data_IF_278382075770
#
_entry.id   IF_278382075770
#
_cell.length_a   1.000
_cell.length_b   1.000
_cell.length_c   1.000
_cell.angle_alpha   90.00
_cell.angle_beta   90.00
_cell.angle_gamma   90.00
#
_symmetry.space_group_name_H-M   'P 1'
#
loop_
_entity.id
_entity.type
_entity.pdbx_description
1 polymer ?
#
# COMPACT_ATOMS: atom_id res chain seq x y z
N UNK A 1 -35.83 35.71 -25.06
CA UNK A 1 -35.84 36.94 -26.43
C UNK A 1 -36.16 36.24 -27.03
N UNK A 2 -37.17 35.46 -27.82
CA UNK A 2 -37.36 34.50 -29.22
C UNK A 2 -38.81 34.13 -29.36
N UNK A 3 -39.83 35.31 -29.92
CA UNK A 3 -41.01 34.72 -29.69
C UNK A 3 -41.42 36.17 -31.35
N UNK A 4 -40.51 37.03 -31.47
CA UNK A 4 -40.83 38.14 -32.34
C UNK A 4 -40.24 37.53 -33.99
N UNK A 5 -39.41 36.71 -34.00
CA UNK A 5 -38.85 35.77 -35.65
C UNK A 5 -39.57 35.19 -35.98
N UNK A 6 -41.03 34.45 -35.23
CA UNK A 6 -41.78 34.04 -36.03
C UNK A 6 -43.14 34.34 -36.70
N UNK A 7 -43.31 35.85 -36.26
CA UNK A 7 -44.41 36.75 -36.70
C UNK A 7 -43.17 37.20 -38.36
N UNK A 8 -41.89 37.56 -38.12
CA UNK A 8 -41.28 38.17 -39.62
C UNK A 8 -41.41 36.52 -40.75
N UNK A 9 -41.43 35.47 -40.32
CA UNK A 9 -41.35 34.90 -40.63
C UNK A 9 -43.23 34.37 -41.62
N UNK A 10 -43.76 34.63 -40.75
CA UNK A 10 -45.14 34.72 -41.25
C UNK A 10 -45.60 36.02 -42.25
N UNK A 11 -45.00 37.02 -42.11
CA UNK A 11 -45.14 38.08 -43.01
C UNK A 11 -45.13 38.64 -44.35
N UNK A 12 -43.92 37.12 -44.63
CA UNK A 12 -44.31 37.22 -46.86
C UNK A 12 -45.64 36.47 -46.99
N UNK A 13 -46.00 35.61 -46.19
CA UNK A 13 -47.16 34.77 -46.39
C UNK A 13 -48.61 35.84 -46.53
N UNK A 14 -48.37 37.00 -45.29
CA UNK A 14 -49.48 37.77 -45.28
C UNK A 14 -49.85 38.67 -46.21
N UNK A 15 -48.44 38.91 -46.87
CA UNK A 15 -48.11 39.77 -48.06
C UNK A 15 -48.17 39.67 -49.47
N UNK A 16 -48.06 38.12 -49.42
CA UNK A 16 -48.00 37.43 -50.94
C UNK A 16 -49.84 36.92 -50.82
N UNK A 17 -50.36 36.75 -49.47
CA UNK A 17 -51.95 37.05 -49.52
C UNK A 17 -52.60 37.78 -49.99
N UNK A 18 -52.03 39.16 -49.41
CA UNK A 18 -52.75 40.18 -49.71
C UNK A 18 -52.64 41.10 -51.09
N UNK A 19 -51.80 40.33 -51.83
CA UNK A 19 -51.19 41.22 -53.39
C UNK A 19 -52.29 41.22 -54.48
N UNK A 20 -53.81 40.66 -53.93
CA UNK A 20 -54.40 40.48 -54.82
C UNK A 20 -55.80 41.14 -55.41
N UNK A 21 -56.02 42.57 -54.85
CA UNK A 21 -56.84 43.24 -54.53
C UNK A 21 -57.46 43.60 -56.04
N UNK A 22 -56.61 42.94 -57.49
CA UNK A 22 -57.36 43.32 -58.58
C UNK A 22 -57.35 42.11 -59.56
N UNK A 23 -58.73 41.62 -59.25
CA UNK A 23 -59.24 40.89 -60.47
C UNK A 23 -59.70 39.03 -60.49
N UNK A 24 -60.24 38.65 -60.27
CA UNK A 24 -60.64 37.40 -61.67
C UNK A 24 -60.43 35.90 -60.47
N UNK A 25 -61.01 34.75 -60.42
CA UNK A 25 -61.44 33.17 -59.65
C UNK A 25 -60.88 32.45 -60.67
N UNK A 26 -59.57 33.05 -61.37
CA UNK A 26 -58.69 32.01 -62.03
C UNK A 26 -56.95 32.43 -61.73
N UNK A 27 -56.79 32.46 -60.59
CA UNK A 27 -54.97 33.02 -59.67
C UNK A 27 -54.81 32.01 -59.59
N UNK A 28 -54.78 30.48 -59.56
CA UNK A 28 -54.47 29.71 -57.86
C UNK A 28 -52.80 28.86 -58.91
N UNK A 29 -52.36 29.26 -60.70
CA UNK A 29 -51.71 28.73 -60.48
C UNK A 29 -50.35 29.56 -60.75
N UNK A 30 -50.60 30.25 -60.49
CA UNK A 30 -49.10 31.51 -60.17
C UNK A 30 -48.83 32.04 -58.78
N UNK A 31 -50.12 31.88 -58.17
CA UNK A 31 -50.08 31.94 -56.70
C UNK A 31 -49.08 30.75 -56.03
N UNK A 32 -49.52 29.71 -56.69
CA UNK A 32 -48.69 27.99 -56.22
C UNK A 32 -47.63 27.66 -57.18
N UNK A 33 -46.91 28.51 -57.59
CA UNK A 33 -45.37 28.66 -57.88
C UNK A 33 -44.67 29.75 -57.30
N UNK A 34 -45.55 30.95 -56.63
CA UNK A 34 -44.80 32.07 -55.50
C UNK A 34 -44.94 31.25 -54.29
N UNK A 35 -45.73 30.24 -54.08
CA UNK A 35 -45.65 29.70 -52.67
C UNK A 35 -44.83 28.32 -52.94
N UNK A 36 -44.24 27.72 -54.47
CA UNK A 36 -43.42 26.54 -54.15
C UNK A 36 -42.04 27.42 -53.91
N UNK A 37 -42.11 28.59 -54.72
CA UNK A 37 -40.69 29.39 -54.45
C UNK A 37 -40.09 29.54 -53.42
N UNK A 38 -41.49 29.99 -52.29
CA UNK A 38 -40.91 30.54 -50.65
C UNK A 38 -40.65 29.28 -50.34
N UNK A 39 -41.34 28.13 -50.48
CA UNK A 39 -41.81 27.21 -49.12
C UNK A 39 -39.99 26.55 -49.86
N UNK A 40 -39.78 26.60 -51.14
CA UNK A 40 -38.03 26.67 -51.33
C UNK A 40 -37.02 27.20 -50.61
N UNK A 41 -37.09 28.37 -50.68
CA UNK A 41 -36.01 29.27 -50.20
C UNK A 41 -36.19 28.85 -48.67
N UNK A 42 -37.79 29.38 -47.56
CA UNK A 42 -37.50 28.47 -46.42
C UNK A 42 -37.08 27.32 -46.12
N UNK A 43 -37.20 26.29 -47.07
CA UNK A 43 -36.63 25.09 -46.47
C UNK A 43 -35.09 25.30 -47.02
N UNK A 44 -34.72 25.76 -47.59
CA UNK A 44 -32.95 25.83 -47.85
C UNK A 44 -32.57 26.67 -46.37
N UNK A 45 -33.40 27.65 -45.67
CA UNK A 45 -32.53 28.17 -44.57
C UNK A 45 -32.92 27.31 -43.83
N UNK A 46 -34.24 26.88 -43.29
CA UNK A 46 -34.82 26.18 -42.24
C UNK A 46 -33.93 24.62 -41.77
N UNK A 47 -33.84 23.91 -43.08
CA UNK A 47 -33.78 22.72 -42.96
C UNK A 47 -32.04 22.33 -42.39
N UNK A 48 -31.29 23.02 -42.46
CA UNK A 48 -29.95 23.16 -41.58
C UNK A 48 -29.83 23.57 -40.29
N UNK A 49 -30.57 24.38 -40.07
CA UNK A 49 -30.37 24.69 -38.61
C UNK A 49 -31.19 23.77 -38.05
N UNK A 50 -32.90 23.28 -38.74
CA UNK A 50 -33.39 22.35 -37.96
C UNK A 50 -32.80 20.78 -37.71
N UNK A 51 -31.68 20.54 -38.49
CA UNK A 51 -30.98 19.21 -38.89
C UNK A 51 -29.84 19.44 -37.69
N UNK A 52 -29.67 20.69 -37.78
CA UNK A 52 -27.69 20.28 -36.90
C UNK A 52 -28.62 20.52 -35.30
N UNK A 53 -29.53 21.35 -34.64
CA UNK A 53 -30.48 21.29 -33.45
C UNK A 53 -31.16 19.69 -33.22
N UNK A 54 -31.37 18.96 -34.12
CA UNK A 54 -31.66 17.77 -33.86
C UNK A 54 -30.55 16.83 -34.11
N UNK A 55 -29.44 17.06 -34.70
CA UNK A 55 -28.80 16.38 -34.69
C UNK A 55 -27.38 16.32 -33.25
N UNK A 56 -27.77 17.91 -33.03
CA UNK A 56 -27.11 18.30 -31.40
C UNK A 56 -27.50 17.86 -30.40
N UNK A 57 -29.07 17.59 -29.93
CA UNK A 57 -29.45 16.96 -29.19
C UNK A 57 -29.31 15.63 -28.84
N UNK A 58 -29.47 15.24 -30.10
CA UNK A 58 -29.21 13.60 -29.88
C UNK A 58 -27.84 13.10 -29.74
N UNK A 59 -26.78 13.86 -30.07
CA UNK A 59 -25.54 13.88 -29.80
C UNK A 59 -25.39 13.78 -28.50
N UNK A 60 -25.56 14.91 -27.70
CA UNK A 60 -25.95 15.24 -26.79
C UNK A 60 -26.22 14.15 -25.47
N UNK A 61 -27.63 13.74 -25.78
CA UNK A 61 -27.86 12.43 -24.80
C UNK A 61 -27.60 11.54 -25.40
N UNK A 62 -26.89 10.96 -26.20
CA UNK A 62 -25.84 10.14 -26.56
C UNK A 62 -24.47 9.92 -25.55
N UNK A 63 -23.91 11.26 -26.00
CA UNK A 63 -22.61 11.52 -25.12
C UNK A 63 -23.15 11.42 -23.15
N UNK A 64 -24.14 11.84 -22.90
CA UNK A 64 -24.55 11.71 -21.48
C UNK A 64 -25.04 10.23 -20.96
N UNK A 65 -25.96 9.58 -21.76
CA UNK A 65 -25.67 8.35 -21.45
C UNK A 65 -24.61 7.50 -21.68
N UNK A 66 -23.77 7.59 -22.36
CA UNK A 66 -22.37 6.93 -22.69
C UNK A 66 -21.29 7.16 -21.50
N UNK A 67 -21.23 8.52 -21.27
CA UNK A 67 -20.73 9.05 -19.51
C UNK A 67 -21.14 8.64 -18.49
N UNK A 68 -22.10 7.90 -18.60
CA UNK A 68 -23.49 7.69 -17.33
C UNK A 68 -22.81 5.79 -17.25
N UNK A 69 -22.87 5.44 -18.44
CA UNK A 69 -22.88 3.89 -18.73
C UNK A 69 -21.14 3.59 -18.14
N UNK A 70 -20.15 4.61 -18.89
CA UNK A 70 -18.98 4.82 -18.39
C UNK A 70 -18.27 5.01 -17.30
N UNK A 71 -19.20 5.75 -16.27
CA UNK A 71 -18.97 6.10 -14.80
C UNK A 71 -19.92 5.04 -14.30
N UNK A 72 -21.00 4.26 -15.09
CA UNK A 72 -21.54 3.54 -13.39
C UNK A 72 -20.12 1.74 -14.04
N UNK A 73 -19.47 1.56 -15.21
CA UNK A 73 -18.85 0.37 -15.00
C UNK A 73 -17.76 0.83 -14.76
N UNK A 74 -16.95 1.93 -14.78
CA UNK A 74 -15.91 2.22 -13.71
C UNK A 74 -16.15 2.29 -11.94
N UNK A 75 -17.23 2.50 -11.58
CA UNK A 75 -17.53 2.63 -10.25
C UNK A 75 -17.72 1.21 -9.74
N UNK A 76 -18.22 0.04 -10.66
CA UNK A 76 -18.17 -0.78 -10.21
C UNK A 76 -17.14 -1.65 -10.25
N UNK A 77 -16.45 -1.46 -11.80
CA UNK A 77 -14.76 -2.02 -11.73
C UNK A 77 -13.61 -1.23 -10.39
N UNK A 78 -13.77 -0.35 -9.97
CA UNK A 78 -13.24 0.04 -8.74
C UNK A 78 -13.72 -0.38 -7.46
N UNK A 79 -15.20 -0.58 -7.32
CA UNK A 79 -15.49 -1.49 -6.29
C UNK A 79 -15.35 -2.91 -6.36
N UNK A 80 -15.10 -3.82 -7.31
CA UNK A 80 -14.96 -5.17 -7.24
C UNK A 80 -13.56 -5.29 -6.92
N UNK A 81 -12.45 -4.30 -7.49
CA UNK A 81 -11.36 -4.46 -7.46
C UNK A 81 -10.76 -3.82 -6.11
N UNK A 82 -11.56 -2.70 -5.30
CA UNK A 82 -11.21 -3.01 -3.63
C UNK A 82 -11.53 -4.17 -2.96
N UNK A 83 -12.61 -4.41 -3.35
CA UNK A 83 -13.24 -5.91 -2.54
C UNK A 83 -12.47 -6.57 -2.29
N UNK A 84 -11.73 -7.07 -3.36
CA UNK A 84 -10.68 -7.81 -4.09
C UNK A 84 -9.32 -7.39 -3.04
N UNK A 85 -8.73 -6.41 -3.14
CA UNK A 85 -7.86 -5.98 -2.29
C UNK A 85 -7.98 -6.12 -0.66
N UNK A 86 -9.57 -5.89 -0.26
CA UNK A 86 -9.43 -6.24 1.03
C UNK A 86 -9.59 -7.31 1.60
N UNK A 87 -10.07 -8.51 0.71
CA UNK A 87 -10.41 -9.84 0.70
C UNK A 87 -8.32 -10.52 0.88
N UNK A 88 -7.77 -10.31 0.06
CA UNK A 88 -6.48 -10.12 -0.14
C UNK A 88 -5.88 -9.50 1.22
N UNK A 89 -6.09 -8.50 1.71
CA UNK A 89 -5.64 -7.74 2.57
C UNK A 89 -5.77 -8.82 3.84
N UNK A 90 -6.81 -9.63 3.99
CA UNK A 90 -7.58 -10.01 5.07
C UNK A 90 -6.54 -11.19 5.01
N UNK A 91 -6.75 -11.79 4.43
CA UNK A 91 -5.76 -13.43 3.98
C UNK A 91 -4.23 -13.05 3.76
N UNK A 92 -4.10 -11.98 3.97
CA UNK A 92 -2.50 -11.98 3.94
C UNK A 92 -2.18 -11.38 5.36
N UNK A 93 -3.61 -10.36 6.44
CA UNK A 93 -3.05 -10.38 7.65
C UNK A 93 -3.70 -11.99 8.70
N UNK A 94 -3.77 -12.49 8.09
CA UNK A 94 -4.26 -13.72 8.65
C UNK A 94 -3.17 -14.09 8.50
N UNK A 95 -2.23 -14.99 7.46
CA UNK A 95 -1.05 -15.80 7.13
C UNK A 95 -0.06 -14.70 8.02
N UNK A 96 0.06 -13.39 8.35
CA UNK A 96 1.05 -13.10 9.07
C UNK A 96 0.77 -13.14 10.38
N UNK A 97 -0.66 -12.78 11.30
CA UNK A 97 -0.82 -13.36 12.46
C UNK A 97 -0.18 -14.85 13.22
N UNK A 98 -0.56 -16.21 12.15
CA UNK A 98 0.03 -17.40 12.30
C UNK A 98 1.34 -17.22 12.17
N UNK A 99 1.82 -16.53 11.38
CA UNK A 99 3.08 -16.67 11.02
C UNK A 99 3.82 -16.31 12.04
N UNK A 100 3.35 -15.41 12.51
CA UNK A 100 3.73 -14.32 13.78
C UNK A 100 3.77 -15.04 14.94
N UNK A 101 2.61 -15.75 14.86
CA UNK A 101 2.66 -16.80 16.51
C UNK A 101 3.75 -17.99 16.65
N UNK A 102 3.89 -18.31 14.67
CA UNK A 102 4.95 -19.61 15.20
C UNK A 102 6.04 -18.98 15.72
N UNK A 103 6.46 -18.15 14.77
CA UNK A 103 7.95 -17.13 15.42
C UNK A 103 7.99 -16.90 16.36
N UNK A 104 6.86 -16.38 16.91
CA UNK A 104 7.04 -16.49 18.48
C UNK A 104 7.19 -18.01 19.75
N UNK A 105 6.73 -18.73 18.89
CA UNK A 105 6.71 -19.68 19.83
C UNK A 105 8.19 -20.64 19.67
N UNK A 106 9.04 -20.22 18.01
CA UNK A 106 10.35 -20.84 18.06
C UNK A 106 11.22 -20.20 18.59
N UNK A 107 10.66 -18.58 18.98
CA UNK A 107 12.26 -17.79 19.50
C UNK A 107 12.12 -17.97 20.90
N UNK A 108 11.04 -18.27 21.44
CA UNK A 108 10.34 -19.03 23.53
C UNK A 108 11.49 -19.87 23.04
N UNK A 109 11.12 -20.74 22.63
CA UNK A 109 11.96 -22.86 22.41
C UNK A 109 13.48 -22.12 22.26
N UNK A 110 14.24 -21.27 21.26
CA UNK A 110 15.46 -20.85 21.05
C UNK A 110 16.13 -20.33 22.45
N UNK A 111 15.49 -19.19 23.02
CA UNK A 111 16.07 -18.44 24.01
C UNK A 111 16.15 -19.07 25.07
N UNK A 112 15.11 -20.21 25.12
CA UNK A 112 15.42 -21.03 26.23
C UNK A 112 16.44 -22.30 26.19
N UNK A 113 16.73 -22.31 25.01
CA UNK A 113 18.19 -23.66 24.45
C UNK A 113 19.24 -22.93 24.93
N UNK A 114 19.31 -21.54 24.57
CA UNK A 114 20.45 -20.71 24.22
C UNK A 114 20.51 -20.36 25.60
N UNK A 115 19.82 -20.08 26.46
CA UNK A 115 19.68 -19.60 28.18
C UNK A 115 20.40 -21.01 28.72
N UNK A 116 19.97 -22.32 28.62
CA UNK A 116 19.86 -23.51 29.03
C UNK A 116 21.75 -23.78 28.58
N UNK A 117 22.37 -23.77 27.56
CA UNK A 117 23.54 -23.44 27.14
C UNK A 117 24.37 -22.70 27.77
N UNK A 118 23.80 -21.05 28.01
CA UNK A 118 24.88 -20.02 28.99
C UNK A 118 24.49 -20.63 30.66
N UNK A 119 24.00 -20.90 31.05
CA UNK A 119 23.91 -21.53 32.21
C UNK A 119 24.63 -22.64 32.72
N UNK A 120 24.67 -23.68 31.37
CA UNK A 120 26.25 -24.47 31.46
C UNK A 120 27.24 -23.97 31.68
N UNK A 121 27.56 -23.12 30.33
CA UNK A 121 28.85 -22.66 30.09
C UNK A 121 29.24 -21.97 31.06
N UNK A 122 28.52 -21.61 31.82
CA UNK A 122 28.54 -20.41 33.31
C UNK A 122 28.71 -21.19 34.62
N UNK A 123 28.09 -22.71 34.92
CA UNK A 123 28.35 -23.53 35.71
C UNK A 123 29.98 -23.93 35.35
N UNK A 124 30.57 -24.52 34.51
CA UNK A 124 31.51 -24.68 33.75
C UNK A 124 32.64 -23.92 34.16
N UNK A 125 32.60 -22.74 33.81
CA UNK A 125 33.00 -21.50 34.37
C UNK A 125 33.42 -21.28 36.00
N UNK A 126 32.33 -21.15 36.22
CA UNK A 126 32.37 -21.40 38.03
C UNK A 126 33.19 -22.46 38.69
N UNK A 127 33.11 -23.36 38.11
CA UNK A 127 33.83 -24.71 38.54
C UNK A 127 35.23 -24.60 38.25
N UNK A 128 35.76 -24.21 37.45
CA UNK A 128 37.00 -23.67 36.88
C UNK A 128 37.35 -22.62 37.54
N UNK A 129 37.01 -21.69 38.01
CA UNK A 129 37.45 -20.33 39.09
C UNK A 129 37.25 -20.87 40.51
N UNK A 130 36.67 -21.92 40.65
CA UNK A 130 36.64 -22.54 42.10
C UNK A 130 37.75 -23.84 41.98
N UNK A 131 38.24 -24.21 40.88
CA UNK A 131 39.43 -24.91 40.88
C UNK A 131 40.78 -23.82 41.52
N UNK A 132 40.41 -23.33 40.60
CA UNK A 132 42.13 -21.98 40.64
C UNK A 132 42.21 -21.64 42.10
N UNK A 133 41.05 -21.13 42.43
CA UNK A 133 40.89 -20.17 43.64
C UNK A 133 41.45 -21.25 45.24
N UNK A 134 40.80 -22.64 44.94
CA UNK A 134 41.29 -24.02 45.66
C UNK A 134 42.98 -24.25 45.55
N UNK A 135 43.67 -23.87 44.59
CA UNK A 135 44.80 -24.47 44.35
C UNK A 135 45.51 -23.15 45.11
N UNK A 136 45.10 -21.88 44.62
CA UNK A 136 45.80 -20.91 45.18
C UNK A 136 45.56 -20.52 46.94
N UNK A 137 44.55 -21.33 47.52
CA UNK A 137 44.50 -21.18 48.78
C UNK A 137 45.29 -22.46 49.64
N UNK A 138 45.56 -23.32 48.86
CA UNK A 138 46.40 -24.53 49.73
C UNK A 138 47.86 -24.19 49.35
N UNK A 139 48.08 -23.51 48.52
CA UNK A 139 49.52 -23.14 48.49
C UNK A 139 50.01 -22.04 49.49
N UNK A 140 48.39 -21.11 49.65
CA UNK A 140 48.61 -19.83 50.56
C UNK A 140 48.85 -20.54 52.25
N UNK A 141 47.97 -21.65 52.68
CA UNK A 141 47.78 -22.05 53.83
C UNK A 141 49.49 -23.22 54.37
N UNK A 142 49.77 -23.81 52.86
CA UNK A 142 51.19 -24.58 53.07
C UNK A 142 52.29 -23.21 53.58
N UNK A 143 52.02 -22.47 52.72
CA UNK A 143 53.25 -21.30 52.90
C UNK A 143 53.20 -20.73 54.61
N UNK A 144 52.04 -20.55 54.71
CA UNK A 144 51.66 -19.96 56.32
C UNK A 144 51.62 -20.80 57.56
N UNK A 145 51.72 -22.25 56.93
CA UNK A 145 51.85 -23.14 57.80
C UNK A 145 53.44 -23.52 58.07
N UNK A 146 54.28 -23.52 56.91
CA UNK A 146 55.91 -23.66 56.64
C UNK A 146 56.23 -22.51 57.42
N UNK A 147 56.10 -21.38 57.10
CA UNK A 147 56.56 -19.81 58.21
C UNK A 147 56.01 -20.04 59.74
N UNK A 148 54.89 -20.82 59.97
CA UNK A 148 54.82 -20.68 61.50
C UNK A 148 55.63 -21.87 62.06
N UNK A 149 55.73 -23.46 61.31
CA UNK A 149 56.71 -24.34 61.65
C UNK A 149 57.86 -23.44 61.93
N UNK A 150 58.85 -22.66 60.76
CA UNK A 150 59.87 -22.45 60.64
C UNK A 150 59.97 -20.82 61.93
N UNK A 151 59.05 -20.06 62.52
CA UNK A 151 58.97 -19.49 63.29
C UNK A 151 58.84 -20.11 65.00
N UNK A 152 58.31 -21.14 64.82
CA UNK A 152 57.88 -21.81 66.98
C UNK A 152 59.44 -22.79 66.70
N UNK A 153 60.37 -22.94 65.72
CA UNK A 153 61.49 -22.69 66.52
C UNK A 153 61.95 -24.78 65.98
N UNK A 154 61.21 -25.99 65.59
CA UNK A 154 60.98 -26.72 65.82
C UNK A 154 61.57 -27.63 64.66
N UNK A 155 62.40 -26.67 64.03
CA UNK A 155 62.95 -27.41 63.14
C UNK A 155 64.15 -26.52 62.99
N UNK A 156 65.66 -27.10 63.37
CA UNK A 156 67.11 -26.92 62.55
C UNK A 156 67.36 -27.26 61.49
N UNK A 157 66.56 -27.25 60.08
CA UNK A 157 67.42 -27.20 59.23
C UNK A 157 68.80 -26.93 58.79
N UNK A 158 69.50 -28.02 58.85
CA UNK A 158 70.57 -27.58 59.14
C UNK A 158 71.21 -28.02 57.86
N UNK A 159 71.77 -27.10 57.40
CA UNK A 159 72.38 -26.42 55.74
C UNK A 159 72.74 -27.34 55.23
N UNK A 160 73.73 -28.75 55.62
CA UNK A 160 74.04 -29.48 54.98
C UNK A 160 72.93 -30.76 54.27
N UNK A 161 71.68 -30.82 54.87
CA UNK A 161 70.89 -31.82 54.13
C UNK A 161 70.17 -31.38 53.33
N UNK A 162 69.64 -30.06 52.99
CA UNK A 162 69.37 -29.09 51.70
C UNK A 162 70.09 -29.12 50.59
N UNK A 163 71.65 -29.14 50.59
CA UNK A 163 72.52 -29.12 49.32
C UNK A 163 72.34 -30.54 48.90
N UNK A 164 72.50 -31.50 50.12
CA UNK A 164 72.53 -33.07 49.00
C UNK A 164 71.06 -33.20 48.50
N UNK A 165 70.08 -32.69 49.13
CA UNK A 165 68.68 -33.18 48.32
C UNK A 165 68.82 -32.52 47.06
N UNK A 166 69.20 -31.25 46.74
CA UNK A 166 69.16 -30.64 45.61
C UNK A 166 70.60 -31.02 44.62
N UNK A 167 71.34 -31.72 45.27
CA UNK A 167 72.58 -32.35 44.34
C UNK A 167 71.68 -33.82 44.18
N UNK A 168 70.92 -34.51 44.74
CA UNK A 168 70.49 -36.12 44.29
C UNK A 168 69.40 -35.45 43.26
N UNK A 169 68.52 -34.49 42.85
CA UNK A 169 67.59 -34.12 42.42
C UNK A 169 68.09 -33.63 40.63
N UNK A 170 69.16 -33.45 41.08
CA UNK A 170 70.19 -32.77 39.21
C UNK A 170 71.00 -33.96 38.80
N UNK A 171 70.78 -35.32 39.03
CA UNK A 171 71.58 -36.69 38.61
C UNK A 171 70.56 -37.49 38.13
#
# INVERSE_FOLDING_TARGET
MKINYFLLLLAPMALLASGGESGGSTDIFPRAVNFLIFAAIMYYYVADAAKQWYVGRKNEIATKLDSIQVKLKESNSKKETALAKVEEAKANARVIVETAKKEALLLADKVAQDADVEIESLSRAFEDRVSIERRKMQRAIVCEVLDEMFKEGSISLDNDEIVKIVNKKVA
#
